data_IF_818646912204
#
_entry.id   IF_818646912204
#
_cell.length_a   1.000
_cell.length_b   1.000
_cell.length_c   1.000
_cell.angle_alpha   90.00
_cell.angle_beta   90.00
_cell.angle_gamma   90.00
#
_symmetry.space_group_name_H-M   'P 1'
#
loop_
_entity.id
_entity.type
_entity.pdbx_description
1 polymer ?
#
# COMPACT_ATOMS: atom_id res chain seq x y z
N UNK A 1 9.14 2.66 -15.35
CA UNK A 1 9.02 2.06 -14.15
C UNK A 1 9.79 2.86 -13.43
N UNK A 2 10.89 3.49 -13.78
CA UNK A 2 11.71 4.46 -12.87
C UNK A 2 10.69 5.46 -12.63
N UNK A 3 9.47 5.48 -12.44
CA UNK A 3 8.86 6.75 -11.80
C UNK A 3 8.29 5.95 -10.60
N UNK A 4 8.19 5.05 -9.86
CA UNK A 4 8.29 4.24 -8.66
C UNK A 4 10.02 4.65 -8.05
N UNK A 5 10.13 5.64 -6.76
CA UNK A 5 10.77 5.75 -6.45
C UNK A 5 11.79 4.90 -5.30
N UNK A 6 11.17 3.98 -5.09
CA UNK A 6 11.33 3.07 -4.11
C UNK A 6 12.11 1.46 -5.29
N UNK A 7 11.71 1.49 -6.17
CA UNK A 7 11.78 0.68 -7.46
C UNK A 7 13.42 1.32 -7.95
N UNK A 8 14.74 0.79 -7.77
CA UNK A 8 15.69 0.94 -8.69
C UNK A 8 15.18 0.32 -9.98
N UNK A 9 16.60 0.63 -10.61
CA UNK A 9 17.01 0.09 -12.27
C UNK A 9 17.32 -1.78 -11.88
N UNK A 10 18.04 -2.09 -10.95
CA UNK A 10 18.43 -3.45 -10.78
C UNK A 10 16.37 -3.81 -10.22
N UNK A 11 15.82 -3.53 -9.64
CA UNK A 11 14.05 -3.84 -8.79
C UNK A 11 13.53 -4.21 -10.38
N UNK A 12 13.69 -3.12 -11.77
CA UNK A 12 12.48 -2.76 -12.52
C UNK A 12 12.89 -4.43 -13.27
N UNK A 13 14.73 -4.59 -13.17
CA UNK A 13 14.97 -5.71 -13.98
C UNK A 13 14.39 -6.95 -13.56
N UNK A 14 14.63 -7.02 -12.23
CA UNK A 14 14.51 -8.07 -11.87
C UNK A 14 12.67 -8.41 -12.14
N UNK A 15 11.48 -7.23 -11.85
CA UNK A 15 10.55 -7.64 -12.10
C UNK A 15 9.85 -7.99 -13.35
N UNK A 16 11.02 -7.35 -14.47
CA UNK A 16 10.91 -7.70 -16.27
C UNK A 16 10.75 -9.26 -16.37
N UNK A 17 12.32 -9.73 -15.97
CA UNK A 17 12.58 -10.80 -15.99
C UNK A 17 12.15 -11.82 -15.10
N UNK A 18 11.35 -12.00 -14.11
CA UNK A 18 10.27 -12.60 -13.55
C UNK A 18 9.05 -12.80 -14.03
N UNK A 19 8.26 -11.34 -14.86
CA UNK A 19 7.20 -11.52 -15.11
C UNK A 19 6.94 -11.77 -16.60
N UNK A 20 8.20 -11.96 -17.30
CA UNK A 20 8.42 -12.35 -18.84
C UNK A 20 8.39 -10.49 -19.56
N UNK A 21 8.48 -9.91 -19.21
CA UNK A 21 8.08 -8.97 -19.73
C UNK A 21 7.05 -8.11 -20.26
N UNK A 22 6.09 -9.11 -19.79
CA UNK A 22 4.64 -8.80 -20.11
C UNK A 22 4.05 -8.76 -19.03
N UNK A 23 3.14 -7.97 -18.43
CA UNK A 23 2.62 -8.34 -17.50
C UNK A 23 0.97 -8.35 -17.74
N UNK A 24 0.53 -8.26 -18.94
CA UNK A 24 -0.78 -8.24 -19.97
C UNK A 24 -1.68 -9.41 -20.27
N UNK A 25 -0.51 -10.74 -20.04
CA UNK A 25 -0.93 -11.94 -19.75
C UNK A 25 -1.25 -12.11 -17.69
N UNK A 26 -1.70 -10.82 -17.44
CA UNK A 26 -2.46 -11.11 -15.77
C UNK A 26 -3.72 -10.07 -16.09
N UNK A 27 -4.81 -11.10 -15.87
CA UNK A 27 -5.98 -10.31 -16.28
C UNK A 27 -6.13 -8.99 -15.80
N UNK A 28 -5.55 -8.62 -14.28
CA UNK A 28 -5.50 -7.51 -13.47
C UNK A 28 -4.13 -7.68 -12.53
N UNK A 29 -3.98 -6.29 -12.15
CA UNK A 29 -3.12 -6.50 -11.25
C UNK A 29 -3.37 -6.95 -9.85
N UNK A 30 -4.86 -7.57 -9.93
CA UNK A 30 -4.80 -8.62 -8.44
C UNK A 30 -4.71 -9.69 -8.71
N UNK A 31 -4.55 -10.37 -9.84
CA UNK A 31 -4.02 -11.59 -10.34
C UNK A 31 -2.57 -11.93 -9.97
N UNK A 32 -1.61 -10.79 -10.79
CA UNK A 32 -0.10 -10.37 -10.62
C UNK A 32 0.02 -10.09 -8.41
N UNK A 33 -1.10 -9.65 -7.91
CA UNK A 33 -0.54 -9.86 -6.79
C UNK A 33 -0.94 -11.35 -6.30
N UNK A 34 -1.83 -11.71 -6.27
CA UNK A 34 -1.81 -13.74 -6.25
C UNK A 34 -1.30 -14.41 -6.67
N UNK A 35 -0.67 -14.28 -8.27
CA UNK A 35 0.79 -14.76 -8.37
C UNK A 35 1.89 -14.59 -7.87
N UNK A 36 2.53 -13.45 -7.58
CA UNK A 36 3.37 -13.11 -6.37
C UNK A 36 3.06 -13.82 -5.38
N UNK A 37 1.80 -13.77 -4.66
CA UNK A 37 1.52 -14.75 -3.37
C UNK A 37 1.66 -13.05 -2.76
N UNK A 38 1.36 -11.90 -2.54
CA UNK A 38 0.85 -11.01 -1.12
C UNK A 38 -0.29 -10.19 -1.08
N UNK A 39 -0.70 -11.46 -1.82
CA UNK A 39 -2.72 -11.65 -1.56
C UNK A 39 -2.93 -12.41 -0.07
N UNK A 40 -3.82 -11.86 0.91
CA UNK A 40 -4.42 -12.93 2.03
C UNK A 40 -4.32 -13.78 1.33
N UNK A 41 -4.62 -15.35 1.86
CA UNK A 41 -5.26 -16.64 1.40
C UNK A 41 -6.72 -16.29 2.29
N UNK A 42 -7.18 -16.79 1.38
CA UNK A 42 -8.78 -17.07 0.77
C UNK A 42 -9.01 -17.99 1.41
N UNK A 43 -9.60 -18.59 2.04
CA UNK A 43 -9.61 -20.77 2.45
C UNK A 43 -11.09 -20.37 3.31
N UNK A 44 -12.30 -20.74 2.30
CA UNK A 44 -13.53 -20.45 2.93
C UNK A 44 -14.30 -22.47 2.20
N UNK A 45 -15.04 -23.20 3.32
CA UNK A 45 -15.78 -24.07 3.03
C UNK A 45 -16.82 -23.79 3.59
N UNK A 46 -18.04 -23.89 2.51
CA UNK A 46 -19.38 -24.48 3.56
C UNK A 46 -19.93 -22.73 4.09
N UNK A 47 -18.75 -21.85 3.39
CA UNK A 47 -19.80 -20.46 4.46
C UNK A 47 -19.02 -20.12 5.56
N UNK A 48 -17.73 -20.79 5.79
CA UNK A 48 -16.84 -21.49 7.02
C UNK A 48 -15.87 -19.93 6.59
N UNK A 49 -15.03 -19.84 7.21
CA UNK A 49 -13.83 -18.98 7.33
C UNK A 49 -13.09 -19.74 7.90
N UNK A 50 -12.07 -20.56 7.39
CA UNK A 50 -10.72 -21.44 7.71
C UNK A 50 -9.28 -20.50 7.89
N UNK A 51 -8.25 -20.69 8.12
CA UNK A 51 -7.17 -20.04 8.08
C UNK A 51 -6.68 -20.08 6.87
N UNK A 52 -6.53 -18.65 6.64
CA UNK A 52 -6.04 -17.86 5.31
C UNK A 52 -4.95 -17.59 5.33
N UNK A 53 -3.86 -18.46 5.62
CA UNK A 53 -2.21 -18.36 5.23
C UNK A 53 -2.33 -17.79 3.82
N UNK A 54 -1.55 -16.89 3.61
CA UNK A 54 -1.08 -16.77 1.99
C UNK A 54 -0.12 -18.03 1.35
N UNK A 55 -0.36 -17.49 0.61
CA UNK A 55 0.09 -18.96 -0.89
C UNK A 55 1.27 -18.65 -0.92
N UNK A 56 2.19 -19.49 -1.08
CA UNK A 56 3.50 -19.49 -2.06
C UNK A 56 3.60 -19.32 -3.06
N UNK A 57 4.21 -18.22 -3.54
CA UNK A 57 4.43 -17.32 -4.78
C UNK A 57 5.70 -17.42 -5.35
N UNK A 58 6.40 -16.19 -6.53
CA UNK A 58 7.07 -16.00 -6.62
C UNK A 58 8.31 -15.03 -5.48
N UNK A 59 9.13 -16.09 -4.81
CA UNK A 59 9.95 -15.83 -3.79
C UNK A 59 11.21 -14.31 -4.12
N UNK A 60 11.07 -14.22 -4.95
CA UNK A 60 12.41 -13.43 -5.81
C UNK A 60 11.34 -11.93 -5.59
N UNK A 61 10.58 -12.33 -6.18
CA UNK A 61 9.47 -11.22 -6.56
C UNK A 61 9.23 -10.22 -4.91
N UNK A 62 8.78 -11.54 -4.52
CA UNK A 62 8.03 -11.50 -2.69
C UNK A 62 9.51 -10.57 -1.90
N UNK A 63 10.67 -11.04 -2.12
CA UNK A 63 11.89 -10.61 -1.57
C UNK A 63 12.18 -8.77 -2.20
N UNK A 64 12.10 -8.81 -2.99
CA UNK A 64 12.53 -7.58 -3.60
C UNK A 64 11.36 -6.33 -3.36
N UNK A 65 9.96 -7.08 -3.37
CA UNK A 65 8.98 -5.93 -2.71
C UNK A 65 9.09 -5.82 -1.17
N UNK A 66 9.31 -6.77 -0.14
CA UNK A 66 9.49 -6.79 0.80
C UNK A 66 11.28 -5.82 0.97
N UNK A 67 11.94 -5.76 0.21
CA UNK A 67 12.73 -4.28 -0.01
C UNK A 67 12.49 -3.08 0.32
N UNK A 68 11.55 -3.34 -1.04
CA UNK A 68 10.86 -1.72 -1.35
C UNK A 68 10.25 -1.52 -0.66
N UNK A 69 8.92 -2.49 -0.25
CA UNK A 69 8.09 -2.12 1.19
C UNK A 69 9.08 -1.13 2.09
N UNK A 70 9.64 -1.87 2.14
CA UNK A 70 10.48 -1.36 4.07
C UNK A 70 11.03 0.10 3.50
N UNK A 71 11.89 0.15 2.57
CA UNK A 71 12.24 1.74 1.96
C UNK A 71 11.08 2.47 1.67
N UNK A 72 9.75 1.91 1.24
CA UNK A 72 8.87 2.72 1.28
C UNK A 72 8.00 3.67 2.33
N UNK A 73 8.44 2.50 3.68
CA UNK A 73 7.58 2.93 4.71
C UNK A 73 8.33 4.13 5.45
N UNK A 74 9.67 4.07 5.32
CA UNK A 74 10.50 5.26 6.08
C UNK A 74 10.24 6.66 5.59
N UNK A 75 9.34 6.73 4.30
CA UNK A 75 9.46 8.04 4.06
C UNK A 75 7.96 8.40 4.77
N UNK A 76 7.61 9.52 5.49
CA UNK A 76 6.77 10.16 6.65
C UNK A 76 6.01 10.45 5.57
N UNK A 77 6.33 11.52 4.45
CA UNK A 77 5.72 12.44 3.63
C UNK A 77 4.61 11.65 2.51
N UNK A 78 5.05 10.03 2.30
CA UNK A 78 4.53 9.17 1.13
C UNK A 78 2.95 8.86 1.75
N UNK A 79 2.08 8.48 0.96
CA UNK A 79 1.07 7.59 1.01
C UNK A 79 1.26 6.57 1.32
N UNK A 80 2.25 5.72 1.16
CA UNK A 80 2.34 4.51 1.63
C UNK A 80 2.85 4.24 3.03
N UNK A 81 3.52 5.48 3.12
CA UNK A 81 4.48 5.48 4.75
C UNK A 81 3.44 5.60 5.79
N UNK A 82 2.34 6.78 5.55
CA UNK A 82 0.74 6.78 6.82
C UNK A 82 -0.06 5.35 6.20
N UNK A 83 -0.18 5.02 4.92
CA UNK A 83 -0.76 3.84 4.88
C UNK A 83 -0.40 2.31 5.95
N UNK A 84 0.48 2.77 5.83
CA UNK A 84 1.59 1.20 6.64
C UNK A 84 1.04 1.64 8.50
N UNK A 85 1.46 2.97 8.71
CA UNK A 85 1.48 3.19 9.88
C UNK A 85 -0.29 3.52 10.10
N UNK A 86 -0.89 3.18 9.90
CA UNK A 86 -2.29 3.37 9.92
C UNK A 86 -2.77 2.15 10.14
N UNK A 87 -2.24 1.20 9.13
CA UNK A 87 -2.28 -0.14 9.27
C UNK A 87 -1.42 -1.09 10.32
N UNK A 88 -0.36 -0.85 10.37
CA UNK A 88 0.58 -1.51 11.34
C UNK A 88 0.01 -1.32 13.18
N UNK A 89 -0.44 -0.15 13.60
CA UNK A 89 -1.09 0.23 14.97
C UNK A 89 -2.30 -1.24 14.60
N UNK A 90 -3.31 -1.46 13.98
CA UNK A 90 -4.23 -2.26 13.76
C UNK A 90 -3.95 -3.90 13.98
N UNK A 91 -3.01 -4.04 13.42
CA UNK A 91 -3.12 -5.51 12.70
C UNK A 91 -1.55 -6.17 12.57
N UNK A 92 -0.64 -5.17 13.14
CA UNK A 92 0.89 -5.62 13.15
C UNK A 92 1.43 -5.40 12.26
N UNK A 93 2.84 -5.24 12.28
CA UNK A 93 4.19 -4.41 11.11
C UNK A 93 3.70 -5.54 9.70
N UNK A 94 4.01 -6.53 10.47
CA UNK A 94 4.31 -7.62 9.12
C UNK A 94 3.01 -7.86 8.56
N UNK A 95 2.14 -7.53 8.58
CA UNK A 95 1.14 -7.85 7.79
C UNK A 95 0.38 -6.07 7.12
N UNK A 96 1.10 -5.41 7.95
CA UNK A 96 1.37 -4.38 7.44
C UNK A 96 2.28 -4.22 6.14
N UNK A 97 3.32 -4.28 6.40
CA UNK A 97 4.09 -4.62 5.17
C UNK A 97 3.45 -5.14 4.16
N UNK A 98 3.11 -6.43 4.07
CA UNK A 98 2.65 -7.04 3.18
C UNK A 98 1.72 -6.53 2.32
N UNK A 99 0.67 -5.45 2.72
CA UNK A 99 -0.23 -5.05 2.32
C UNK A 99 0.83 -3.69 1.79
N UNK A 100 1.44 -3.02 1.94
CA UNK A 100 2.55 -2.33 1.50
C UNK A 100 2.70 -2.83 -0.08
N UNK A 101 3.43 -4.34 0.20
CA UNK A 101 3.67 -4.59 -1.03
C UNK A 101 2.34 -4.75 -2.19
N UNK A 102 1.89 -5.51 -1.78
CA UNK A 102 0.34 -5.40 -2.52
C UNK A 102 -0.25 -4.18 -3.00
N UNK A 103 0.18 -3.32 -2.54
CA UNK A 103 -0.26 -1.76 -3.22
C UNK A 103 0.66 -1.28 -4.28
N UNK A 104 2.10 -1.75 -3.87
CA UNK A 104 3.70 -1.52 -4.35
C UNK A 104 2.90 -2.75 -6.21
N UNK A 105 3.35 -3.94 -5.90
CA UNK A 105 2.07 -4.43 -7.13
C UNK A 105 1.18 -4.16 -7.96
N UNK A 106 0.45 -3.22 -7.46
CA UNK A 106 -0.87 -2.62 -8.52
C UNK A 106 -0.35 -1.35 -9.24
N UNK A 107 0.25 -0.55 -8.58
CA UNK A 107 1.32 0.65 -8.98
C UNK A 107 2.47 -0.16 -9.89
N UNK A 108 2.98 -0.95 -9.77
CA UNK A 108 3.98 -1.90 -11.18
C UNK A 108 3.01 -2.31 -12.31
N UNK A 109 1.90 -2.90 -11.66
CA UNK A 109 0.93 -3.32 -12.97
C UNK A 109 0.57 -2.41 -13.86
N UNK A 110 0.10 -1.32 -13.14
CA UNK A 110 -0.42 0.10 -13.82
C UNK A 110 0.52 0.96 -15.25
N UNK A 111 1.74 1.03 -13.97
CA UNK A 111 2.74 1.89 -14.80
C UNK A 111 3.10 0.62 -15.78
N UNK A 112 3.43 -0.69 -16.42
CA UNK A 112 3.91 -1.35 -17.30
C UNK A 112 2.36 -1.77 -18.17
N UNK A 113 1.32 -2.15 -17.26
CA UNK A 113 0.07 -2.11 -18.58
C UNK A 113 -0.43 -0.74 -18.79
N UNK A 114 -0.34 0.34 -18.43
CA UNK A 114 -1.05 1.47 -18.81
C UNK A 114 -0.10 2.08 -19.39
N UNK A 115 1.06 1.96 -18.95
CA UNK A 115 2.13 3.42 -19.36
C UNK A 115 2.06 4.40 -18.44
N UNK A 116 1.22 4.64 -17.27
CA UNK A 116 0.92 5.70 -16.57
C UNK A 116 2.00 5.96 -15.51
N UNK A 117 2.30 7.26 -15.32
CA UNK A 117 3.54 7.14 -14.34
C UNK A 117 2.76 7.02 -12.68
N UNK A 118 4.22 6.31 -11.97
CA UNK A 118 2.91 6.27 -10.92
C UNK A 118 3.17 8.20 -10.13
N UNK A 119 2.10 8.00 -9.34
CA UNK A 119 1.54 9.29 -8.47
C UNK A 119 1.51 8.92 -7.11
N UNK A 120 2.13 9.75 -6.32
CA UNK A 120 2.09 9.64 -4.75
C UNK A 120 0.83 9.96 -4.32
N UNK A 121 0.05 10.03 -3.92
CA UNK A 121 -1.45 10.24 -2.99
C UNK A 121 -1.04 11.41 -1.82
N UNK A 122 0.31 11.71 -1.53
CA UNK A 122 0.62 12.51 -0.42
C UNK A 122 0.34 11.67 1.12
N UNK A 123 0.94 11.95 2.01
CA UNK A 123 0.53 11.95 3.46
C UNK A 123 -1.14 12.23 3.95
N UNK A 124 -1.28 13.21 3.08
CA UNK A 124 -2.52 13.95 3.14
C UNK A 124 -4.24 13.72 2.86
N UNK A 125 -3.75 12.29 1.83
CA UNK A 125 -4.58 11.64 0.94
C UNK A 125 -5.55 11.23 2.38
N UNK A 126 -5.54 10.61 2.99
CA UNK A 126 -6.37 9.97 4.38
C UNK A 126 -7.37 11.23 5.00
N UNK A 127 -6.36 12.32 5.12
CA UNK A 127 -6.97 13.37 5.53
C UNK A 127 -8.22 14.02 4.60
N UNK A 128 -7.57 14.47 4.06
CA UNK A 128 -8.72 15.12 2.80
C UNK A 128 -10.01 14.00 2.72
N UNK A 129 -9.57 12.81 2.49
CA UNK A 129 -10.73 12.05 2.49
C UNK A 129 -11.89 11.80 3.35
N UNK A 130 -11.13 12.19 4.27
CA UNK A 130 -12.66 12.27 5.47
C UNK A 130 -12.06 12.95 6.61
N UNK A 131 -12.71 14.34 5.97
CA UNK A 131 -12.16 15.49 6.78
C UNK A 131 -12.88 15.96 8.16
N UNK A 132 -13.94 15.31 8.50
CA UNK A 132 -14.60 14.99 10.07
C UNK A 132 -14.03 13.94 10.85
N UNK A 133 -13.12 13.07 10.25
CA UNK A 133 -12.97 11.88 11.04
C UNK A 133 -11.61 12.70 11.82
N UNK A 134 -10.75 13.44 10.98
CA UNK A 134 -9.84 14.20 10.93
C UNK A 134 -10.53 15.39 12.21
N UNK A 135 -11.19 16.32 11.72
CA UNK A 135 -11.88 16.92 12.40
C UNK A 135 -12.15 16.31 14.26
N UNK A 136 -12.96 15.50 14.41
CA UNK A 136 -13.30 14.67 15.41
C UNK A 136 -11.84 14.24 16.10
N UNK A 137 -10.88 14.03 15.46
CA UNK A 137 -9.73 13.38 16.14
C UNK A 137 -9.07 14.67 16.82
N UNK A 138 -8.73 15.84 16.23
CA UNK A 138 -8.52 17.35 16.71
C UNK A 138 -9.24 17.65 17.95
N UNK A 139 -10.55 17.49 17.65
CA UNK A 139 -11.52 17.89 19.26
C UNK A 139 -10.98 17.22 20.17
N UNK A 140 -11.15 15.67 19.89
CA UNK A 140 -10.72 14.96 20.90
C UNK A 140 -9.69 14.84 21.73
N UNK A 141 -8.06 15.30 20.93
CA UNK A 141 -7.05 15.65 21.10
C UNK A 141 -7.23 17.19 21.74
N UNK A 142 -7.47 18.13 21.36
CA UNK A 142 -7.61 19.32 22.30
C UNK A 142 -8.25 19.17 23.83
N UNK A 143 -9.55 18.70 23.77
CA UNK A 143 -10.32 18.36 25.12
C UNK A 143 -9.84 17.44 25.72
N UNK A 144 -8.72 16.81 25.34
CA UNK A 144 -7.92 15.91 26.45
C UNK A 144 -6.87 16.43 27.13
N UNK A 145 -6.61 17.75 26.45
CA UNK A 145 -5.58 18.92 27.07
C UNK A 145 -6.48 20.03 27.94
N UNK A 146 -7.75 20.00 27.55
CA UNK A 146 -8.58 21.02 28.65
C UNK A 146 -9.05 22.54 27.54
N UNK A 147 -8.22 21.96 26.24
CA UNK A 147 -8.62 23.32 25.47
C UNK A 147 -9.98 23.11 24.72
N UNK A 148 -10.09 24.36 24.10
CA UNK A 148 -11.70 24.01 23.41
C UNK A 148 -11.39 24.79 22.31
N UNK A 149 -11.55 24.46 21.23
CA UNK A 149 -10.99 24.57 19.73
C UNK A 149 -11.98 24.67 19.02
N UNK A 150 -12.22 26.37 18.62
CA UNK A 150 -13.40 27.11 17.67
C UNK A 150 -12.44 27.32 16.15
N UNK A 151 -13.25 26.43 15.28
CA UNK A 151 -12.99 26.70 14.02
C UNK A 151 -14.15 27.84 13.39
N UNK A 152 -12.85 28.89 12.94
CA UNK A 152 -12.99 29.96 11.94
C UNK A 152 -13.18 29.80 10.83
N UNK A 153 -13.77 30.10 9.60
CA UNK A 153 -13.48 30.04 8.29
C UNK A 153 -12.79 30.97 7.76
N UNK A 154 -11.88 30.52 6.84
CA UNK A 154 -10.72 31.18 5.96
C UNK A 154 -11.25 31.65 5.17
N UNK A 155 -11.43 33.45 5.04
CA UNK A 155 -11.83 34.00 4.54
C UNK A 155 -11.04 33.64 2.92
N UNK A 156 -11.43 33.93 2.04
CA UNK A 156 -11.28 33.74 0.45
C UNK A 156 -10.35 34.33 -0.08
#
# INVERSE_FOLDING_TARGET
MQTIPVIGRLGAEIIIAETGGDVAQFASAHHLASWIGVCPGRNESAGVSKSGRARPGNANLKRLLGVAAMVAIRNKGSYLGVFFRRLAARSGGKRALVAVMRKLVIAVWHVLHDHEPYRDLGADHFTRRDPERAMRRMLKEANSLGLTIRFDPIPA
#
